data_IF_134483285102
#
_entry.id   IF_134483285102
#
_cell.length_a   1.000
_cell.length_b   1.000
_cell.length_c   1.000
_cell.angle_alpha   90.00
_cell.angle_beta   90.00
_cell.angle_gamma   90.00
#
_symmetry.space_group_name_H-M   'P 1'
#
loop_
_entity.id
_entity.type
_entity.pdbx_description
1 polymer ?
#
# COMPACT_ATOMS: atom_id res chain seq x y z
N UNK A 1 12.06 5.67 -29.05
CA UNK A 1 12.14 5.61 -27.68
C UNK A 1 10.36 5.11 -27.61
N UNK A 2 10.23 4.20 -27.00
CA UNK A 2 9.16 3.60 -26.70
C UNK A 2 8.87 3.56 -25.52
N UNK A 3 8.07 4.62 -24.73
CA UNK A 3 7.53 4.59 -23.48
C UNK A 3 6.83 3.98 -23.40
N UNK A 4 6.90 3.16 -22.00
CA UNK A 4 6.37 1.97 -21.57
C UNK A 4 4.63 2.69 -21.02
N UNK A 5 3.70 2.54 -20.85
CA UNK A 5 2.24 2.69 -20.70
C UNK A 5 2.28 2.92 -18.94
N UNK A 6 2.39 4.38 -18.47
CA UNK A 6 2.73 4.49 -17.33
C UNK A 6 0.96 3.86 -16.60
N UNK A 7 0.86 3.27 -16.24
CA UNK A 7 -0.12 2.86 -15.13
C UNK A 7 -0.84 3.61 -14.41
N UNK A 8 -1.68 4.16 -14.45
CA UNK A 8 -1.97 5.19 -13.96
C UNK A 8 -2.24 4.91 -12.36
N UNK A 9 -1.16 5.80 -11.72
CA UNK A 9 -0.83 5.56 -9.91
C UNK A 9 -1.61 6.87 -9.51
N UNK A 10 -3.26 6.07 -9.49
CA UNK A 10 -4.05 7.01 -9.08
C UNK A 10 -4.10 7.18 -7.10
N UNK A 11 -2.99 6.47 -7.00
CA UNK A 11 -2.98 5.84 -5.12
C UNK A 11 -1.98 7.44 -4.67
N UNK A 12 -2.14 8.36 -4.00
CA UNK A 12 -1.05 8.84 -3.19
C UNK A 12 -0.36 8.32 -2.76
N UNK A 13 1.41 8.47 -3.10
CA UNK A 13 2.06 8.28 -2.65
C UNK A 13 2.13 8.42 -0.62
N UNK A 14 2.47 7.18 0.19
CA UNK A 14 2.30 7.41 1.63
C UNK A 14 3.50 7.01 2.09
N UNK A 15 3.99 7.05 3.12
CA UNK A 15 4.86 6.23 4.30
C UNK A 15 4.09 5.31 5.17
N UNK A 16 4.32 4.54 5.31
CA UNK A 16 3.92 3.40 6.53
C UNK A 16 5.23 2.59 7.18
N UNK A 17 4.71 3.40 8.56
CA UNK A 17 5.97 2.51 9.72
C UNK A 17 5.31 1.28 10.05
N UNK A 18 5.86 0.22 10.07
CA UNK A 18 6.39 -0.64 10.40
C UNK A 18 6.72 -0.99 11.79
N UNK A 19 5.76 -2.16 12.72
CA UNK A 19 6.68 -2.92 13.59
C UNK A 19 7.17 -4.16 13.27
N UNK A 20 8.12 -4.52 14.32
CA UNK A 20 9.47 -5.53 14.10
C UNK A 20 8.35 -6.62 13.44
N UNK A 21 7.48 -6.94 13.54
CA UNK A 21 6.39 -8.10 13.33
C UNK A 21 5.74 -7.57 11.71
N UNK A 22 6.05 -6.50 11.04
CA UNK A 22 5.59 -6.28 10.15
C UNK A 22 3.99 -6.01 10.19
N UNK A 23 3.43 -5.67 11.15
CA UNK A 23 2.10 -5.08 11.07
C UNK A 23 2.25 -3.09 11.11
N UNK A 24 1.33 -2.65 10.09
CA UNK A 24 1.37 -1.49 9.84
C UNK A 24 1.09 -0.42 11.52
N UNK A 25 2.21 0.19 12.16
CA UNK A 25 1.63 1.51 12.92
C UNK A 25 1.57 2.71 12.77
N UNK A 26 2.19 3.18 11.67
CA UNK A 26 1.51 4.38 11.25
C UNK A 26 1.45 4.85 9.97
N UNK A 27 0.64 5.80 9.53
CA UNK A 27 0.90 6.12 8.28
C UNK A 27 1.09 7.63 7.86
N UNK A 28 1.66 8.26 7.31
CA UNK A 28 2.20 9.28 6.91
C UNK A 28 1.17 9.63 5.37
N UNK A 29 0.07 10.50 5.67
CA UNK A 29 -0.37 10.80 4.52
C UNK A 29 -0.54 12.49 4.54
N UNK A 30 -0.68 12.82 3.40
CA UNK A 30 -1.25 14.84 3.60
C UNK A 30 -0.90 15.29 4.60
N UNK A 31 0.59 15.59 5.00
CA UNK A 31 1.27 16.22 5.94
C UNK A 31 1.19 15.58 7.22
N UNK A 32 0.41 14.77 7.93
CA UNK A 32 -0.22 14.28 8.85
C UNK A 32 0.37 12.66 9.38
N UNK A 33 0.50 12.41 10.49
CA UNK A 33 0.77 11.26 10.88
C UNK A 33 -0.49 10.62 11.47
N UNK A 34 -0.97 9.79 11.03
CA UNK A 34 -2.32 8.41 11.42
C UNK A 34 -1.81 7.40 12.21
N UNK A 35 -2.40 7.41 13.45
CA UNK A 35 -1.79 6.05 14.37
C UNK A 35 -2.60 4.91 14.03
N UNK A 36 -1.80 3.84 13.91
CA UNK A 36 -2.92 2.57 13.43
C UNK A 36 -3.34 2.24 14.92
N UNK A 37 -4.45 1.49 14.95
CA UNK A 37 -5.00 0.87 16.00
C UNK A 37 -4.91 -0.48 15.90
N UNK A 38 -4.13 -0.85 16.75
CA UNK A 38 -3.18 -2.17 16.60
C UNK A 38 -4.71 -3.25 17.33
N UNK A 39 -5.55 -2.83 17.90
CA UNK A 39 -6.49 -4.04 18.58
C UNK A 39 -7.87 -4.23 17.50
N UNK A 40 -7.54 -3.34 16.34
CA UNK A 40 -9.17 -3.39 15.38
C UNK A 40 -8.55 -4.26 13.86
N UNK A 41 -9.58 -4.83 13.32
CA UNK A 41 -9.23 -5.52 12.44
C UNK A 41 -8.36 -5.19 11.35
N UNK A 42 -7.25 -5.44 11.32
CA UNK A 42 -6.42 -5.94 10.25
C UNK A 42 -6.33 -7.36 9.31
N UNK A 43 -5.96 -6.60 7.75
CA UNK A 43 -6.19 -7.32 6.93
C UNK A 43 -5.05 -6.73 6.16
N UNK A 44 -4.21 -8.32 5.78
CA UNK A 44 -3.53 -8.36 4.98
C UNK A 44 -3.56 -9.04 3.90
N UNK A 45 -3.63 -8.78 2.66
CA UNK A 45 -3.39 -10.06 1.39
C UNK A 45 -2.98 -9.26 0.32
N UNK A 46 -2.52 -10.27 -0.89
CA UNK A 46 -1.95 -10.25 -2.20
C UNK A 46 -3.00 -10.31 -2.92
N UNK A 47 -3.00 -9.39 -4.12
CA UNK A 47 -3.64 -10.13 -5.62
C UNK A 47 -2.42 -9.94 -6.85
N UNK A 48 -2.56 -10.60 -8.00
CA UNK A 48 -1.99 -10.57 -8.70
C UNK A 48 -2.28 -9.39 -9.74
N UNK A 49 -1.30 -8.95 -10.16
CA UNK A 49 -1.16 -7.49 -11.28
C UNK A 49 -1.44 -8.35 -12.76
N UNK A 50 -2.07 -8.22 -13.45
CA UNK A 50 -2.19 -8.74 -14.83
C UNK A 50 -0.94 -8.87 -15.57
N UNK A 51 0.21 -9.29 -15.29
CA UNK A 51 1.23 -9.03 -15.99
C UNK A 51 1.20 -10.17 -17.38
N UNK A 52 0.23 -10.65 -18.10
CA UNK A 52 -0.17 -10.99 -19.27
C UNK A 52 -0.61 -9.91 -19.79
N UNK A 53 -1.49 -8.69 -19.07
CA UNK A 53 -1.95 -7.85 -20.66
C UNK A 53 -0.94 -7.07 -20.72
N UNK A 54 0.22 -6.98 -20.24
CA UNK A 54 1.34 -6.06 -20.57
C UNK A 54 2.73 -6.75 -21.60
N UNK A 55 2.40 -7.87 -21.32
CA UNK A 55 3.10 -8.51 -22.18
C UNK A 55 5.07 -8.75 -22.08
N UNK A 56 5.28 -8.13 -20.48
CA UNK A 56 6.71 -8.12 -20.29
C UNK A 56 7.19 -9.29 -20.03
N UNK A 57 7.82 -9.85 -20.75
CA UNK A 57 9.02 -10.95 -20.12
C UNK A 57 9.27 -10.90 -19.27
N UNK A 58 9.60 -11.42 -18.22
CA UNK A 58 10.69 -11.67 -16.83
C UNK A 58 11.53 -12.69 -17.40
N UNK A 59 12.63 -12.05 -17.02
CA UNK A 59 13.91 -12.85 -17.30
C UNK A 59 13.70 -14.21 -16.19
N UNK A 60 13.99 -15.17 -16.08
CA UNK A 60 14.13 -16.35 -15.10
C UNK A 60 14.91 -15.64 -14.30
N UNK A 61 15.07 -15.95 -12.94
CA UNK A 61 14.92 -15.25 -11.89
C UNK A 61 14.68 -14.06 -11.68
N UNK A 62 14.18 -13.73 -11.95
CA UNK A 62 13.12 -12.01 -11.59
C UNK A 62 12.37 -12.33 -10.27
N UNK A 63 12.60 -11.85 -9.50
CA UNK A 63 11.55 -12.08 -8.10
C UNK A 63 10.26 -11.83 -8.17
N UNK A 64 9.28 -11.87 -7.09
CA UNK A 64 8.04 -11.75 -7.52
C UNK A 64 7.94 -10.53 -7.94
N UNK A 65 7.27 -10.66 -9.17
CA UNK A 65 6.69 -8.79 -10.14
C UNK A 65 4.97 -9.06 -10.23
N UNK A 66 4.48 -9.82 -9.73
CA UNK A 66 2.90 -9.99 -9.92
C UNK A 66 2.40 -9.54 -8.55
N UNK A 67 3.13 -10.13 -7.23
CA UNK A 67 1.75 -10.15 -6.27
C UNK A 67 1.99 -8.55 -5.34
N UNK A 68 1.11 -8.09 -5.51
CA UNK A 68 0.38 -6.84 -4.96
C UNK A 68 -0.13 -6.59 -3.90
N UNK A 69 0.91 -6.11 -3.16
CA UNK A 69 1.01 -6.53 -1.35
C UNK A 69 -0.27 -5.09 -1.25
N UNK A 70 -1.38 -5.66 0.00
CA UNK A 70 -2.99 -4.90 0.36
C UNK A 70 -2.56 -4.78 1.93
N UNK A 71 -2.95 -3.90 2.39
CA UNK A 71 -3.28 -3.47 4.18
C UNK A 71 -4.56 -2.61 4.09
N UNK A 72 -5.32 -3.56 4.53
CA UNK A 72 -6.41 -2.98 5.20
C UNK A 72 -6.47 -2.56 7.10
N UNK A 73 -6.12 -1.09 7.37
CA UNK A 73 -6.28 -0.60 8.76
C UNK A 73 -6.90 -0.01 9.01
N UNK A 74 -7.33 0.43 10.51
CA UNK A 74 -7.87 1.34 11.12
C UNK A 74 -7.01 2.44 11.40
N UNK A 75 -6.88 3.89 11.31
CA UNK A 75 -5.97 4.38 11.62
C UNK A 75 -6.83 5.90 12.04
N UNK A 76 -6.28 6.80 13.12
CA UNK A 76 -6.62 7.87 13.43
C UNK A 76 -5.74 8.64 13.87
N UNK A 77 -6.21 9.66 13.77
CA UNK A 77 -5.16 11.05 14.07
C UNK A 77 -4.74 11.12 15.77
N UNK A 78 -3.54 11.83 15.60
CA UNK A 78 -3.27 11.68 17.29
C UNK A 78 -3.85 12.70 18.29
N UNK A 79 -5.41 12.76 18.20
CA UNK A 79 -6.05 13.84 18.90
C UNK A 79 -6.97 13.13 19.86
N UNK A 80 -7.40 14.11 20.48
CA UNK A 80 -8.19 12.61 21.58
C UNK A 80 -9.58 12.14 21.40
N UNK A 81 -10.25 13.19 20.09
CA UNK A 81 -11.50 12.69 19.82
C UNK A 81 -11.07 12.68 17.84
N UNK A 82 -10.32 12.08 17.44
CA UNK A 82 -10.07 11.70 16.27
C UNK A 82 -10.90 10.41 15.86
N UNK A 83 -11.66 10.57 14.96
CA UNK A 83 -12.33 9.41 14.37
C UNK A 83 -11.43 8.29 13.79
N UNK A 84 -11.69 7.22 13.39
CA UNK A 84 -11.21 5.84 13.19
C UNK A 84 -11.31 6.04 11.83
N UNK A 85 -10.56 6.01 10.66
CA UNK A 85 -10.93 5.79 9.66
C UNK A 85 -9.85 4.44 9.08
N UNK A 86 -10.73 4.00 7.96
CA UNK A 86 -10.47 3.08 7.39
C UNK A 86 -9.44 3.05 6.30
N UNK A 87 -7.85 2.90 6.15
CA UNK A 87 -7.12 3.04 4.92
C UNK A 87 -6.66 1.75 4.31
N UNK A 88 -6.87 1.77 3.08
CA UNK A 88 -6.21 0.59 2.53
C UNK A 88 -5.41 1.47 1.12
N UNK A 89 -4.07 0.31 1.72
CA UNK A 89 -2.90 0.69 1.35
C UNK A 89 -2.51 -0.39 -0.01
N UNK A 90 -2.05 0.01 -1.22
CA UNK A 90 -1.43 -0.76 -2.05
C UNK A 90 0.31 -0.39 -1.86
N UNK A 91 0.87 -2.11 -2.57
CA UNK A 91 1.95 -1.88 -3.06
C UNK A 91 2.61 -2.77 -3.93
N UNK A 92 2.93 -2.30 -5.13
CA UNK A 92 3.33 -2.87 -6.45
C UNK A 92 4.52 -3.55 -5.88
N UNK A 93 4.77 -5.12 -6.63
CA UNK A 93 5.95 -5.73 -6.36
C UNK A 93 7.35 -5.47 -6.47
N UNK A 94 7.18 -3.88 -7.03
CA UNK A 94 8.40 -3.49 -7.50
C UNK A 94 8.79 -2.08 -6.62
N UNK A 95 7.67 -1.77 -6.11
CA UNK A 95 7.98 -0.38 -5.64
C UNK A 95 8.12 -0.22 -3.86
N UNK A 96 9.16 0.99 -4.18
CA UNK A 96 9.53 1.27 -2.59
C UNK A 96 8.89 1.67 -1.84
N UNK A 97 7.42 2.13 -2.52
CA UNK A 97 6.35 3.10 -1.72
C UNK A 97 5.01 2.34 -1.83
N UNK A 98 4.28 3.01 -0.38
CA UNK A 98 3.43 2.91 -0.72
C UNK A 98 2.25 3.81 -1.37
N UNK A 99 1.15 3.31 -1.77
CA UNK A 99 0.38 3.84 -2.32
C UNK A 99 -1.13 3.65 -1.38
N UNK A 100 -1.51 5.09 -1.32
CA UNK A 100 -3.21 4.71 -0.99
C UNK A 100 -4.26 4.63 -1.78
N UNK A 101 -4.87 3.95 -1.66
CA UNK A 101 -6.19 3.55 -2.43
C UNK A 101 -7.46 4.01 -2.14
N UNK A 102 -7.55 3.82 -0.91
CA UNK A 102 -8.74 5.04 -0.18
C UNK A 102 -8.60 5.13 1.47
N UNK A 103 -9.50 6.04 1.50
CA UNK A 103 -9.58 6.19 3.17
C UNK A 103 -11.13 6.33 3.12
N UNK A 104 -11.83 5.66 4.32
CA UNK A 104 -13.19 6.01 4.27
C UNK A 104 -13.67 6.52 5.97
#
# INVERSE_FOLDING_TARGET
>A
MTLAPESPTTGHDVDVRFSPDGTPLAIRHDGRIWMVDPDVHTAHWFTRNAWWETRARAAIGTGDLVSVEHWQVQAKLPSANAELRTFTLRREPMATVWQLESIS
#
